data_IF_929500055942
#
_entry.id   IF_929500055942
#
_cell.length_a   1.000
_cell.length_b   1.000
_cell.length_c   1.000
_cell.angle_alpha   90.00
_cell.angle_beta   90.00
_cell.angle_gamma   90.00
#
_symmetry.space_group_name_H-M   'P 1'
#
loop_
_entity.id
_entity.type
_entity.pdbx_description
1 polymer ?
#
# COMPACT_ATOMS: atom_id res chain seq x y z
N UNK A 1 -11.55 -23.61 1.89
CA UNK A 1 -10.42 -23.84 1.41
C UNK A 1 -9.79 -22.17 0.82
N UNK A 2 -8.25 -22.18 1.83
CA UNK A 2 -7.68 -20.57 1.76
C UNK A 2 -7.32 -20.72 0.18
N UNK A 3 -7.80 -18.89 -0.16
CA UNK A 3 -7.31 -19.08 -1.64
C UNK A 3 -5.71 -18.80 -1.25
N UNK A 4 -4.79 -19.34 -2.69
CA UNK A 4 -3.39 -19.30 -2.38
C UNK A 4 -3.25 -17.79 -3.57
N UNK A 5 -2.42 -17.03 -3.24
CA UNK A 5 -1.86 -15.78 -3.70
C UNK A 5 -1.38 -16.25 -4.73
N UNK A 6 -1.58 -15.14 -5.64
CA UNK A 6 -0.62 -15.37 -7.17
C UNK A 6 0.70 -15.20 -6.61
N UNK A 7 1.22 -15.91 -7.84
CA UNK A 7 2.67 -15.79 -7.77
C UNK A 7 3.50 -14.40 -7.90
N UNK A 8 4.55 -14.05 -6.61
CA UNK A 8 4.90 -12.96 -6.49
C UNK A 8 3.51 -11.68 -5.18
N UNK A 9 2.87 -12.27 -4.95
CA UNK A 9 1.98 -11.67 -4.16
C UNK A 9 2.64 -11.51 -2.44
N UNK A 10 2.65 -9.98 -1.96
CA UNK A 10 3.27 -10.39 -0.35
C UNK A 10 2.36 -10.25 0.29
N UNK A 11 1.19 -9.52 0.02
CA UNK A 11 0.12 -9.22 0.61
C UNK A 11 -1.00 -8.63 -0.10
N UNK A 12 -2.36 -8.61 0.29
CA UNK A 12 -3.69 -8.58 -0.25
C UNK A 12 -4.30 -7.40 1.08
N UNK A 13 -5.21 -6.95 0.68
CA UNK A 13 -6.11 -6.08 1.18
C UNK A 13 -7.15 -6.41 1.26
N UNK A 14 -7.86 -7.32 1.31
CA UNK A 14 -9.18 -7.93 1.52
C UNK A 14 -10.28 -7.05 1.87
N UNK A 15 -10.33 -6.48 3.46
CA UNK A 15 -11.21 -5.43 3.38
C UNK A 15 -11.80 -3.90 3.26
N UNK A 16 -10.19 -3.85 2.04
CA UNK A 16 -10.91 -2.27 1.71
C UNK A 16 -11.69 -2.81 0.21
N UNK A 17 -11.65 -4.18 -0.13
CA UNK A 17 -12.44 -4.55 -1.53
C UNK A 17 -13.69 -4.61 -1.21
N UNK A 18 -13.81 -4.91 0.46
CA UNK A 18 -15.25 -5.73 0.86
C UNK A 18 -15.58 -3.94 1.11
N UNK A 19 -15.29 -2.98 2.17
CA UNK A 19 -15.12 -1.42 2.31
C UNK A 19 -15.95 -0.91 1.66
N UNK A 20 -14.89 -0.73 0.29
CA UNK A 20 -14.81 0.12 -1.01
C UNK A 20 -15.32 -0.27 -2.18
N UNK A 21 -15.52 0.56 -3.03
CA UNK A 21 -16.06 0.51 -4.42
C UNK A 21 -14.76 1.27 -4.79
N UNK A 22 -14.05 0.04 -5.64
CA UNK A 22 -12.56 0.14 -6.26
C UNK A 22 -13.07 0.98 -8.03
N UNK A 23 -12.64 2.33 -8.04
CA UNK A 23 -13.68 2.81 -9.17
C UNK A 23 -11.76 2.87 -10.46
N UNK A 24 -11.09 2.89 -9.88
CA UNK A 24 -9.60 3.09 -10.49
C UNK A 24 -8.13 2.39 -10.09
N UNK A 25 -7.52 1.70 -10.79
CA UNK A 25 -6.28 1.38 -10.21
C UNK A 25 -5.05 1.80 -11.08
N UNK A 26 -3.78 1.74 -9.80
CA UNK A 26 -2.36 2.58 -10.69
C UNK A 26 -1.18 1.22 -9.60
N UNK A 27 -0.36 0.92 -10.48
CA UNK A 27 0.90 0.57 -10.13
C UNK A 27 1.79 1.65 -9.32
N UNK A 28 2.00 1.46 -8.40
CA UNK A 28 3.24 2.51 -7.53
C UNK A 28 4.16 1.95 -7.51
N UNK A 29 5.87 2.27 -7.13
CA UNK A 29 7.03 1.93 -6.62
C UNK A 29 6.80 2.39 -5.00
N UNK A 30 7.73 1.65 -4.23
CA UNK A 30 7.77 1.97 -3.21
C UNK A 30 8.81 1.97 -2.36
N UNK A 31 9.32 2.65 -1.64
CA UNK A 31 11.05 3.06 -1.37
C UNK A 31 11.13 2.40 0.22
N UNK A 32 11.73 1.15 0.18
CA UNK A 32 12.00 0.70 1.58
C UNK A 32 13.13 0.59 2.39
N UNK A 33 13.30 0.20 3.27
CA UNK A 33 14.62 -0.16 4.17
C UNK A 33 14.63 -1.63 3.55
N UNK A 34 15.56 -2.19 4.28
CA UNK A 34 16.64 -3.43 3.88
C UNK A 34 15.67 -4.12 5.12
N UNK A 35 15.51 -3.75 6.16
CA UNK A 35 15.05 -4.79 7.45
C UNK A 35 13.15 -5.14 6.32
N UNK A 36 12.93 -3.85 6.22
CA UNK A 36 11.58 -4.08 5.99
C UNK A 36 11.40 -4.96 4.27
N UNK A 37 12.21 -4.61 3.56
CA UNK A 37 12.52 -6.43 2.38
C UNK A 37 12.40 -7.28 3.35
N UNK A 38 13.38 -7.55 3.68
CA UNK A 38 13.52 -8.61 4.73
C UNK A 38 12.33 -9.24 5.34
N UNK A 39 11.50 -8.24 6.02
CA UNK A 39 10.42 -8.69 6.88
C UNK A 39 8.96 -9.25 5.81
N UNK A 40 9.34 -7.85 4.92
CA UNK A 40 7.95 -8.45 3.86
C UNK A 40 8.00 -9.80 3.23
N UNK A 41 9.61 -10.28 2.83
CA UNK A 41 9.63 -11.53 2.15
C UNK A 41 9.15 -12.95 3.17
N UNK A 42 8.86 -12.10 4.42
CA UNK A 42 8.54 -13.04 5.35
C UNK A 42 6.97 -13.58 5.71
N UNK A 43 6.21 -12.28 4.91
CA UNK A 43 4.84 -12.10 5.05
C UNK A 43 4.28 -11.31 5.87
N UNK A 44 5.42 -10.24 6.39
CA UNK A 44 4.94 -9.67 7.64
C UNK A 44 3.57 -8.42 7.48
N UNK A 45 3.77 -8.20 6.26
CA UNK A 45 3.09 -7.27 5.74
C UNK A 45 1.73 -7.37 5.90
N UNK A 46 1.44 -6.37 6.22
CA UNK A 46 -0.55 -5.80 6.33
C UNK A 46 -1.02 -4.51 6.28
N UNK A 47 -1.88 -4.94 5.11
CA UNK A 47 -2.69 -3.29 4.52
C UNK A 47 -3.60 -3.00 5.00
N UNK A 48 -3.67 -3.82 5.93
CA UNK A 48 -5.26 -2.82 6.55
C UNK A 48 -5.32 -1.99 7.23
N UNK A 49 -6.14 -1.35 6.91
CA UNK A 49 -6.70 0.26 7.31
C UNK A 49 -5.49 1.43 6.55
N UNK A 50 -4.63 0.80 5.76
CA UNK A 50 -3.31 1.90 5.65
C UNK A 50 -4.19 2.71 4.31
N UNK A 51 -3.48 3.55 3.89
CA UNK A 51 -4.33 4.77 2.83
C UNK A 51 -3.10 5.46 2.33
N UNK A 52 -2.88 5.66 1.11
CA UNK A 52 -2.37 6.52 0.73
C UNK A 52 -2.72 8.13 0.80
N UNK A 53 -1.45 8.97 0.59
CA UNK A 53 -1.79 10.64 0.72
C UNK A 53 -1.05 11.19 0.26
N UNK A 54 -1.01 12.75 -0.42
CA UNK A 54 -0.17 13.31 -1.14
C UNK A 54 0.12 14.09 0.03
N UNK A 55 1.25 14.29 0.31
CA UNK A 55 1.97 15.13 1.02
C UNK A 55 3.17 15.87 0.41
N UNK A 56 3.12 17.39 0.41
CA UNK A 56 4.18 18.37 -0.02
C UNK A 56 4.47 17.60 -1.85
N UNK A 57 3.60 17.37 -2.58
CA UNK A 57 3.97 17.14 -4.00
C UNK A 57 4.02 15.88 -4.33
N UNK A 58 4.11 15.13 -2.94
CA UNK A 58 4.86 13.07 -3.01
C UNK A 58 3.56 12.33 -2.52
N UNK A 59 3.53 11.45 -2.38
CA UNK A 59 2.81 10.19 -2.60
C UNK A 59 3.65 9.36 -0.88
N UNK A 60 2.65 9.15 0.13
CA UNK A 60 2.87 8.20 0.68
C UNK A 60 1.62 7.39 1.31
N UNK A 61 2.50 6.29 1.61
CA UNK A 61 1.86 5.04 2.08
C UNK A 61 2.13 4.93 3.02
N UNK A 62 0.64 4.88 4.04
CA UNK A 62 0.51 5.47 5.93
C UNK A 62 -0.03 4.19 6.67
N UNK A 63 0.24 3.95 7.89
CA UNK A 63 -0.42 2.64 8.63
C UNK A 63 0.05 1.81 8.11
N UNK A 64 0.71 1.32 6.93
CA UNK A 64 1.41 -0.43 6.55
C UNK A 64 1.77 -0.95 7.71
N UNK A 65 1.72 -2.17 8.09
CA UNK A 65 2.38 -2.57 9.48
C UNK A 65 3.42 -3.27 8.98
N UNK A 66 4.58 -3.34 9.04
CA UNK A 66 5.70 -4.51 8.74
C UNK A 66 6.66 -4.56 9.91
N UNK A 67 6.52 -5.91 10.37
CA UNK A 67 6.52 -6.33 11.60
C UNK A 67 8.45 -6.18 11.53
N UNK A 68 9.16 -5.78 13.05
CA UNK A 68 10.42 -5.75 12.80
C UNK A 68 11.38 -7.00 12.64
N UNK A 69 12.35 -6.81 11.81
CA UNK A 69 12.89 -8.00 11.22
C UNK A 69 13.95 -8.41 12.57
N UNK A 70 13.62 -9.91 12.85
CA UNK A 70 14.35 -10.03 14.36
C UNK A 70 16.07 -9.70 14.28
N UNK A 71 16.33 -10.27 13.21
CA UNK A 71 17.76 -10.21 12.86
C UNK A 71 18.59 -8.95 12.54
N UNK A 72 17.57 -7.77 12.24
CA UNK A 72 17.78 -6.52 12.23
C UNK A 72 18.31 -5.67 13.56
N UNK A 73 17.89 -6.47 14.77
CA UNK A 73 18.21 -5.79 16.07
C UNK A 73 18.30 -4.33 16.47
N UNK A 74 19.27 -3.52 16.67
CA UNK A 74 18.48 -2.04 17.26
C UNK A 74 18.34 -1.45 15.61
N UNK A 75 19.33 -1.91 14.50
CA UNK A 75 18.79 -0.81 13.04
C UNK A 75 17.69 -1.12 12.65
N UNK A 76 16.68 -1.64 13.21
CA UNK A 76 15.38 -2.26 12.71
C UNK A 76 14.98 -0.99 12.11
N UNK A 77 13.52 -1.27 11.13
CA UNK A 77 12.60 -0.20 11.42
C UNK A 77 11.44 0.20 12.33
N UNK A 78 11.00 1.58 11.94
CA UNK A 78 9.39 1.55 12.76
C UNK A 78 8.69 0.51 11.83
N UNK A 79 7.88 -0.17 12.55
CA UNK A 79 6.54 -0.91 11.97
C UNK A 79 5.65 -0.21 11.01
N UNK A 80 5.58 1.08 11.74
CA UNK A 80 4.32 2.05 10.73
C UNK A 80 4.66 2.97 10.63
N UNK A 81 6.18 2.97 9.79
CA UNK A 81 7.23 4.23 8.97
C UNK A 81 6.10 4.90 8.09
N UNK A 82 5.76 5.95 7.60
CA UNK A 82 5.30 6.83 6.75
C UNK A 82 6.60 6.17 5.40
N UNK A 83 5.54 5.58 4.10
CA UNK A 83 6.90 4.62 2.92
C UNK A 83 6.30 5.88 1.96
N UNK A 84 7.46 6.85 1.21
CA UNK A 84 7.02 7.15 0.05
C UNK A 84 6.71 6.26 -1.10
N UNK A 85 5.93 6.88 -1.85
CA UNK A 85 5.75 5.73 -3.41
C UNK A 85 6.03 6.40 -4.83
N UNK A 86 6.52 5.94 -5.49
CA UNK A 86 6.85 6.06 -6.77
C UNK A 86 5.97 5.97 -7.58
N UNK A 87 5.65 7.57 -8.04
CA UNK A 87 4.60 7.87 -8.98
C UNK A 87 4.92 9.05 -9.96
N UNK A 88 4.81 9.19 -11.04
CA UNK A 88 5.50 10.39 -12.01
C UNK A 88 4.56 11.58 -11.33
N UNK A 89 4.61 12.77 -11.31
CA UNK A 89 4.02 13.99 -10.60
C UNK A 89 3.09 14.23 -11.53
N UNK A 90 2.48 13.57 -12.75
CA UNK A 90 1.04 13.61 -12.93
C UNK A 90 0.00 12.84 -13.13
N UNK A 91 0.68 11.86 -12.31
CA UNK A 91 -0.05 10.10 -12.10
C UNK A 91 -0.71 11.06 -10.01
N UNK A 92 0.05 11.24 -9.33
CA UNK A 92 0.36 12.26 -8.16
C UNK A 92 -0.73 13.16 -8.42
N UNK A 93 -1.36 13.93 -9.41
CA UNK A 93 -1.72 15.30 -9.77
C UNK A 93 -3.43 14.31 -9.80
N UNK A 94 -3.13 13.54 -11.18
CA UNK A 94 -4.62 12.77 -10.94
C UNK A 94 -5.38 12.43 -10.14
N UNK A 95 -4.42 11.53 -9.05
CA UNK A 95 -5.10 10.80 -8.24
C UNK A 95 -5.17 11.40 -7.32
N UNK A 96 -4.94 12.96 -6.70
CA UNK A 96 -5.19 14.17 -5.69
C UNK A 96 -6.79 14.50 -6.53
N UNK A 97 -6.60 14.70 -8.11
CA UNK A 97 -8.18 15.46 -8.40
C UNK A 97 -9.34 14.49 -8.50
N UNK A 98 -8.93 12.98 -8.63
CA UNK A 98 -10.03 11.75 -8.62
C UNK A 98 -10.69 11.31 -7.31
N UNK A 99 -9.74 12.26 -5.82
CA UNK A 99 -10.09 11.68 -4.42
C UNK A 99 -10.94 13.43 -3.72
N UNK A 100 -10.59 14.63 -4.16
CA UNK A 100 -10.93 15.75 -3.83
C UNK A 100 -12.05 15.78 -2.86
N UNK A 101 -13.21 15.09 -3.45
CA UNK A 101 -14.45 15.07 -2.76
C UNK A 101 -14.39 13.98 -1.49
N UNK A 102 -15.32 14.15 -0.58
CA UNK A 102 -15.25 13.44 0.50
C UNK A 102 -16.17 12.20 0.50
N UNK A 103 -15.70 11.30 0.95
CA UNK A 103 -15.81 10.14 0.87
C UNK A 103 -14.76 9.24 -0.28
N UNK A 104 -13.98 9.87 -1.26
CA UNK A 104 -12.54 8.73 -1.59
C UNK A 104 -11.75 9.20 -0.81
N UNK A 105 -10.60 7.79 -1.36
CA UNK A 105 -9.53 8.04 -0.35
C UNK A 105 -8.77 6.98 -1.40
N UNK A 106 -6.97 6.80 -1.27
CA UNK A 106 -6.57 6.38 -1.94
C UNK A 106 -5.94 5.15 -1.03
N UNK A 107 -6.22 3.58 -1.87
CA UNK A 107 -5.81 2.54 -0.27
C UNK A 107 -5.50 1.62 -1.22
N UNK A 108 -4.01 0.62 -0.65
CA UNK A 108 -3.61 0.05 -1.27
C UNK A 108 -4.37 -1.26 -1.24
N UNK A 109 -4.09 -2.21 -2.61
CA UNK A 109 -4.89 -3.29 -2.63
C UNK A 109 -4.39 -4.80 -2.66
N UNK A 110 -3.13 -4.00 -2.73
CA UNK A 110 -1.93 -5.43 -2.96
C UNK A 110 -0.53 -4.93 -3.00
N UNK A 111 0.17 -5.75 -2.22
CA UNK A 111 1.96 -5.64 -2.53
C UNK A 111 2.13 -7.02 -3.39
N UNK A 112 2.41 -6.71 -4.15
CA UNK A 112 3.68 -7.52 -4.76
C UNK A 112 5.29 -7.75 -5.38
N UNK A 113 5.90 -8.72 -5.77
CA UNK A 113 6.77 -8.25 -6.52
C UNK A 113 6.92 -8.10 -8.34
N UNK A 114 7.48 -7.43 -8.81
CA UNK A 114 7.57 -7.49 -10.30
C UNK A 114 9.18 -7.01 -10.62
N UNK A 115 9.63 -7.74 -11.78
CA UNK A 115 10.58 -7.68 -11.60
C UNK A 115 11.79 -7.42 -10.37
N UNK A 116 11.61 -8.55 -9.46
CA UNK A 116 12.56 -7.94 -8.17
C UNK A 116 12.36 -6.46 -7.28
N UNK A 117 11.14 -5.88 -8.04
CA UNK A 117 10.82 -4.71 -7.44
C UNK A 117 9.61 -4.97 -6.68
N UNK A 118 9.37 -4.55 -5.17
CA UNK A 118 8.18 -4.33 -4.65
C UNK A 118 7.36 -3.23 -5.18
N UNK A 119 5.92 -3.27 -5.97
CA UNK A 119 5.08 -2.80 -5.82
C UNK A 119 4.18 -2.86 -5.03
N UNK A 120 3.39 -1.73 -5.09
CA UNK A 120 1.92 -1.32 -4.31
C UNK A 120 0.91 -1.07 -5.57
N UNK A 121 -0.27 -1.89 -5.53
CA UNK A 121 -1.46 -1.84 -6.44
C UNK A 121 -2.11 -1.01 -5.99
N UNK A 122 -2.44 0.70 -6.06
CA UNK A 122 -3.41 1.58 -5.39
C UNK A 122 -4.95 1.40 -6.11
N UNK A 123 -5.50 1.60 -5.43
CA UNK A 123 -7.03 1.77 -5.59
C UNK A 123 -7.48 3.06 -5.12
N UNK A 124 -8.13 3.80 -6.28
CA UNK A 124 -9.32 5.05 -5.89
C UNK A 124 -10.60 4.46 -5.31
N UNK A 125 -10.90 4.52 -4.35
CA UNK A 125 -11.65 4.12 -3.58
C UNK A 125 -12.90 5.17 -2.77
N UNK A 126 -13.99 4.43 -3.00
CA UNK A 126 -15.40 5.51 -2.91
C UNK A 126 -16.05 4.53 -1.47
N UNK A 127 -16.37 4.83 -0.61
CA UNK A 127 -16.98 4.24 0.53
C UNK A 127 -17.98 3.46 -0.22
N UNK A 128 -18.72 2.50 0.20
CA UNK A 128 -20.26 2.05 0.29
C UNK A 128 -21.05 2.83 1.35
N UNK A 129 -21.81 2.92 0.62
CA UNK A 129 -22.87 3.43 1.73
C UNK A 129 -23.61 2.63 2.45
N UNK A 130 -23.73 2.56 3.62
CA UNK A 130 -24.28 1.74 4.68
C UNK A 130 -25.60 2.45 5.44
N UNK A 131 -27.04 1.42 4.96
CA UNK A 131 -28.29 1.93 5.56
C UNK A 131 -28.75 0.76 6.92
#
# INVERSE_FOLDING_TARGET
MAKKKSPGTLAENRKARHDYNIEDTIEAGIVLQGTEIKSIRRGSANLKDSYAQVKNGEMYLNNMHIAPYEEGNRFNHDPLRSRKLLLHKREIFKLGEQTREIGYSIVPLKLYLKHGHCKVLLGVARGKKKY
#
